data_IF_058081549101
#
_entry.id   IF_058081549101
#
_cell.length_a   1.000
_cell.length_b   1.000
_cell.length_c   1.000
_cell.angle_alpha   90.00
_cell.angle_beta   90.00
_cell.angle_gamma   90.00
#
_symmetry.space_group_name_H-M   'P 1'
#
loop_
_entity.id
_entity.type
_entity.pdbx_description
1 polymer ?
#
# COMPACT_ATOMS: atom_id res chain seq x y z
N UNK A 1 -34.29 9.31 -31.99
CA UNK A 1 -34.72 8.63 -30.87
C UNK A 1 -33.70 7.47 -30.47
N UNK A 2 -32.83 7.72 -29.57
CA UNK A 2 -32.92 7.51 -28.18
C UNK A 2 -32.32 6.23 -27.65
N UNK A 3 -31.48 5.58 -26.64
CA UNK A 3 -30.90 6.66 -26.04
C UNK A 3 -29.82 5.42 -24.98
N UNK A 4 -28.58 6.38 -24.81
CA UNK A 4 -27.93 5.58 -23.50
C UNK A 4 -26.71 4.18 -23.96
N UNK A 5 -25.68 5.60 -23.77
CA UNK A 5 -24.11 4.71 -23.59
C UNK A 5 -24.69 4.45 -22.18
N UNK A 6 -24.74 3.56 -21.32
CA UNK A 6 -23.80 2.81 -20.33
C UNK A 6 -22.86 2.94 -19.81
N UNK A 7 -21.77 4.53 -19.65
CA UNK A 7 -21.10 4.73 -19.36
C UNK A 7 -20.84 4.39 -17.79
N UNK A 8 -20.68 2.81 -17.30
CA UNK A 8 -20.42 2.06 -16.26
C UNK A 8 -19.46 3.26 -15.53
N UNK A 9 -19.64 3.75 -14.83
CA UNK A 9 -19.02 5.64 -13.35
C UNK A 9 -17.96 4.10 -13.43
N UNK A 10 -17.11 3.95 -13.74
CA UNK A 10 -15.55 3.65 -13.23
C UNK A 10 -15.31 4.18 -11.74
N UNK A 11 -15.59 4.21 -10.91
CA UNK A 11 -14.87 4.88 -9.71
C UNK A 11 -13.59 5.56 -9.97
N UNK A 12 -13.56 6.28 -9.75
CA UNK A 12 -12.43 6.91 -10.14
C UNK A 12 -10.80 6.04 -9.26
N UNK A 13 -10.29 5.46 -9.93
CA UNK A 13 -8.81 4.40 -9.98
C UNK A 13 -8.54 5.51 -8.41
N UNK A 14 -8.30 5.14 -7.24
CA UNK A 14 -7.88 5.98 -6.56
C UNK A 14 -6.28 5.39 -6.67
N UNK A 15 -5.88 6.49 -8.05
CA UNK A 15 -4.65 6.24 -8.02
C UNK A 15 -3.83 5.95 -6.89
N UNK A 16 -2.69 5.10 -6.61
CA UNK A 16 -1.88 5.25 -4.97
C UNK A 16 -0.83 6.67 -5.61
N UNK A 17 -0.98 6.77 -4.40
CA UNK A 17 0.03 8.45 -4.45
C UNK A 17 1.03 7.66 -5.13
N UNK A 18 1.91 9.16 -5.97
CA UNK A 18 3.19 9.04 -6.29
C UNK A 18 4.50 9.00 -5.65
N UNK A 19 3.68 8.82 -4.19
CA UNK A 19 4.53 9.29 -3.22
C UNK A 19 4.60 7.91 -2.00
N UNK A 20 5.92 7.45 -1.11
CA UNK A 20 5.63 6.58 0.18
C UNK A 20 5.09 7.42 1.05
N UNK A 21 4.08 6.77 1.89
CA UNK A 21 3.22 7.13 2.99
C UNK A 21 3.29 6.02 3.89
N UNK A 22 3.67 6.87 5.24
CA UNK A 22 3.59 6.01 6.35
C UNK A 22 2.40 5.35 6.62
N UNK A 23 3.26 3.64 6.71
CA UNK A 23 1.96 2.63 6.83
C UNK A 23 1.51 2.77 8.32
N UNK A 24 2.77 2.66 9.22
CA UNK A 24 3.18 2.42 11.18
C UNK A 24 3.83 1.47 11.02
N UNK A 25 3.84 0.24 11.53
CA UNK A 25 5.55 -0.22 12.45
C UNK A 25 5.54 -1.33 11.99
N UNK A 26 6.20 -2.26 11.38
CA UNK A 26 6.30 -3.89 11.51
C UNK A 26 6.11 -4.09 12.81
N UNK A 27 5.50 -5.62 13.05
CA UNK A 27 5.37 -6.13 14.41
C UNK A 27 6.57 -7.44 14.76
N UNK A 28 7.32 -7.22 13.95
CA UNK A 28 8.55 -8.13 14.18
C UNK A 28 9.87 -7.13 14.59
N UNK A 29 10.33 -6.59 13.43
CA UNK A 29 11.49 -5.87 13.17
C UNK A 29 11.28 -4.44 14.36
N UNK A 30 9.99 -4.00 14.27
CA UNK A 30 10.11 -2.75 15.14
C UNK A 30 10.25 -1.47 14.15
N UNK A 31 10.72 -1.54 12.38
CA UNK A 31 11.16 -0.45 11.86
C UNK A 31 9.74 0.18 11.26
N UNK A 32 10.15 1.43 10.82
CA UNK A 32 8.66 2.07 10.60
C UNK A 32 8.46 1.69 8.98
N UNK A 33 7.30 1.33 8.91
CA UNK A 33 6.98 1.05 7.28
C UNK A 33 6.19 2.14 6.70
N UNK A 34 6.33 1.86 5.20
CA UNK A 34 5.76 2.68 4.29
C UNK A 34 4.82 1.66 3.09
N UNK A 35 3.72 2.31 2.84
CA UNK A 35 2.85 2.13 1.31
C UNK A 35 4.12 2.37 0.16
N UNK A 36 4.72 1.41 -0.35
CA UNK A 36 5.06 1.78 -1.83
C UNK A 36 4.31 2.72 -2.63
N UNK A 37 5.28 3.32 -3.47
CA UNK A 37 4.63 4.72 -4.17
C UNK A 37 3.53 3.97 -4.73
N UNK A 38 2.73 3.88 -5.97
CA UNK A 38 2.09 3.56 -7.00
C UNK A 38 1.41 2.21 -6.38
N UNK A 39 1.16 1.35 -4.88
CA UNK A 39 0.99 0.72 -4.47
C UNK A 39 0.14 0.85 -3.33
N UNK A 40 -1.20 -0.19 -3.09
CA UNK A 40 -1.63 0.13 -1.50
C UNK A 40 -1.15 -1.46 -0.75
N UNK A 41 -0.87 -2.16 -1.77
CA UNK A 41 -0.55 -3.50 -0.85
C UNK A 41 1.32 -3.82 -0.65
N UNK A 42 1.78 -2.94 -0.76
CA UNK A 42 3.01 -3.60 -0.87
C UNK A 42 4.02 -2.08 0.54
N UNK A 43 4.45 -3.05 1.45
CA UNK A 43 5.00 -2.32 2.66
C UNK A 43 6.47 -2.54 2.16
N UNK A 44 6.88 -1.43 2.24
CA UNK A 44 8.24 -1.27 2.60
C UNK A 44 8.59 -0.60 3.65
N UNK A 45 10.20 -0.60 4.06
CA UNK A 45 10.51 0.41 4.95
C UNK A 45 11.11 1.21 4.52
N UNK A 46 11.91 2.20 4.81
CA UNK A 46 13.08 3.23 5.17
C UNK A 46 13.58 3.24 3.87
N UNK A 47 14.78 2.26 3.59
CA UNK A 47 15.19 1.97 2.07
C UNK A 47 14.67 1.44 1.12
N UNK A 48 13.32 1.28 1.62
CA UNK A 48 12.13 0.35 0.05
C UNK A 48 12.21 -1.23 0.50
N UNK A 49 12.89 -1.60 0.75
CA UNK A 49 12.87 -2.92 1.31
C UNK A 49 11.11 -3.61 1.80
N UNK A 50 11.18 -4.36 1.04
CA UNK A 50 9.12 -5.26 1.68
C UNK A 50 9.83 -6.19 2.83
N UNK A 51 11.14 -6.96 2.81
CA UNK A 51 11.45 -7.92 3.41
C UNK A 51 12.22 -7.71 5.01
N UNK A 52 11.48 -7.93 5.60
CA UNK A 52 12.07 -8.06 7.29
C UNK A 52 13.21 -8.81 7.49
N UNK A 53 14.59 -7.98 8.13
CA UNK A 53 15.55 -8.12 7.90
C UNK A 53 15.74 -9.48 9.11
N UNK A 54 14.57 -9.16 10.38
CA UNK A 54 14.55 -9.94 11.57
C UNK A 54 13.63 -11.57 11.24
N UNK A 55 13.11 -11.74 10.32
CA UNK A 55 12.14 -12.74 10.01
C UNK A 55 12.33 -13.47 8.74
N UNK A 56 12.52 -14.24 8.30
CA UNK A 56 13.06 -14.83 6.86
C UNK A 56 11.54 -14.69 5.94
N UNK A 57 11.25 -13.25 5.80
CA UNK A 57 9.70 -13.01 5.54
C UNK A 57 9.63 -11.46 4.58
N UNK A 58 8.21 -11.32 4.69
CA UNK A 58 8.03 -9.38 4.15
C UNK A 58 7.81 -9.35 5.96
N UNK A 59 7.50 -7.43 5.42
CA UNK A 59 7.07 -6.74 6.92
C UNK A 59 6.10 -6.95 6.74
N UNK A 60 5.35 -7.06 8.33
CA UNK A 60 3.85 -7.39 8.76
C UNK A 60 3.51 -5.76 9.28
N UNK A 61 2.86 -5.24 8.79
CA UNK A 61 1.76 -4.08 9.25
C UNK A 61 1.07 -4.92 10.61
N UNK A 62 1.11 -4.17 12.07
CA UNK A 62 -0.07 -4.54 12.58
C UNK A 62 -1.58 -3.33 12.47
N UNK A 63 -2.43 -4.23 11.77
CA UNK A 63 -3.81 -3.15 11.78
C UNK A 63 -3.85 -3.47 13.15
N UNK A 64 -4.27 -2.13 13.99
CA UNK A 64 -4.69 -2.36 14.98
C UNK A 64 -6.16 -1.66 14.96
N UNK A 65 -7.31 -2.25 15.17
CA UNK A 65 -8.90 -2.35 14.11
C UNK A 65 -9.43 -1.43 14.82
#
# INVERSE_FOLDING_TARGET
MSYAQGMAKRKPHEVPPPYRRYAGTCMICGMGLQWEAGSWLTLVDRDGSPDCERHEGRHVLAYRR
#
